data_IF_221322400549
#
_entry.id   IF_221322400549
#
_cell.length_a   1.000
_cell.length_b   1.000
_cell.length_c   1.000
_cell.angle_alpha   90.00
_cell.angle_beta   90.00
_cell.angle_gamma   90.00
#
_symmetry.space_group_name_H-M   'P 1'
#
loop_
_entity.id
_entity.type
_entity.pdbx_description
1 polymer ?
#
# COMPACT_ATOMS: atom_id res chain seq x y z
N UNK A 1 -31.72 -14.90 6.73
CA UNK A 1 -31.02 -15.49 5.40
C UNK A 1 -30.53 -13.94 4.51
N UNK A 2 -31.25 -12.67 4.42
CA UNK A 2 -30.62 -11.57 3.63
C UNK A 2 -29.28 -11.24 4.13
N UNK A 3 -29.35 -10.83 5.24
CA UNK A 3 -27.99 -9.99 5.69
C UNK A 3 -26.56 -10.90 5.41
N UNK A 4 -26.87 -12.81 5.14
CA UNK A 4 -25.98 -13.47 4.94
C UNK A 4 -25.26 -13.12 3.36
N UNK A 5 -26.49 -12.91 2.45
CA UNK A 5 -26.50 -12.53 1.34
C UNK A 5 -25.48 -11.56 0.99
N UNK A 6 -26.25 -10.56 1.66
CA UNK A 6 -25.26 -9.29 1.39
C UNK A 6 -23.76 -9.18 2.05
N UNK A 7 -23.12 -10.21 2.81
CA UNK A 7 -21.97 -10.15 3.42
C UNK A 7 -21.44 -10.66 2.73
N UNK A 8 -21.49 -11.88 1.95
CA UNK A 8 -21.26 -12.43 0.30
C UNK A 8 -21.04 -11.38 -0.60
N UNK A 9 -21.52 -10.75 -0.81
CA UNK A 9 -21.66 -9.16 -1.57
C UNK A 9 -20.25 -8.73 -1.66
N UNK A 10 -20.50 -8.41 -0.26
CA UNK A 10 -19.75 -7.20 0.09
C UNK A 10 -18.19 -7.93 -0.22
N UNK A 11 -18.06 -9.65 0.44
CA UNK A 11 -16.83 -9.70 0.48
C UNK A 11 -16.36 -9.90 -1.15
N UNK A 12 -16.99 -10.83 -2.12
CA UNK A 12 -16.53 -10.65 -3.36
C UNK A 12 -16.26 -9.31 -3.74
N UNK A 13 -16.97 -8.15 -3.80
CA UNK A 13 -16.46 -6.99 -4.14
C UNK A 13 -15.64 -6.28 -3.74
N UNK A 14 -15.04 -6.82 -2.44
CA UNK A 14 -13.71 -5.98 -1.35
C UNK A 14 -12.44 -7.16 -2.26
N UNK A 15 -12.63 -7.92 -2.47
CA UNK A 15 -11.65 -9.20 -3.22
C UNK A 15 -11.65 -8.55 -5.04
N UNK A 16 -12.88 -8.33 -5.40
CA UNK A 16 -12.87 -8.15 -7.00
C UNK A 16 -11.94 -6.45 -7.90
N UNK A 17 -11.82 -5.70 -6.45
CA UNK A 17 -11.35 -4.09 -6.24
C UNK A 17 -10.31 -3.90 -5.13
N UNK A 18 -9.70 -5.28 -4.66
CA UNK A 18 -8.81 -4.82 -3.95
C UNK A 18 -7.21 -4.85 -4.98
N UNK A 19 -7.11 -3.14 -4.13
CA UNK A 19 -5.47 -3.32 -5.05
C UNK A 19 -4.35 -4.47 -4.20
N UNK A 20 -3.61 -5.32 -5.07
CA UNK A 20 -3.12 -6.28 -5.05
C UNK A 20 -1.91 -5.73 -5.12
N UNK A 21 -1.45 -4.71 -6.18
CA UNK A 21 0.04 -4.18 -6.18
C UNK A 21 -0.08 -2.96 -5.52
N UNK A 22 0.01 -3.24 -3.67
CA UNK A 22 1.06 -1.95 -3.43
C UNK A 22 2.42 -1.90 -4.39
N UNK A 23 1.83 -0.31 -5.05
CA UNK A 23 2.68 0.20 -6.18
C UNK A 23 4.21 0.89 -4.94
N UNK A 24 5.03 0.32 -5.29
CA UNK A 24 5.99 1.50 -4.38
C UNK A 24 6.43 2.08 -5.90
N UNK A 25 5.34 2.59 -6.20
CA UNK A 25 6.20 3.57 -7.48
C UNK A 25 6.26 5.23 -6.33
N UNK A 26 7.02 5.84 -7.27
CA UNK A 26 7.50 7.20 -6.16
C UNK A 26 6.64 8.10 -7.15
N UNK A 27 5.27 8.36 -5.82
CA UNK A 27 4.47 9.10 -6.27
C UNK A 27 4.53 10.86 -6.19
N UNK A 28 5.58 11.31 -5.63
CA UNK A 28 6.26 12.44 -4.83
C UNK A 28 6.74 13.03 -6.36
N UNK A 29 5.51 14.50 -6.85
CA UNK A 29 6.05 14.87 -8.49
C UNK A 29 7.32 16.02 -7.98
N UNK A 30 7.94 16.33 -6.62
CA UNK A 30 9.35 16.81 -6.80
C UNK A 30 10.19 16.36 -6.46
N UNK A 31 10.45 14.76 -6.41
CA UNK A 31 10.94 14.01 -6.37
C UNK A 31 12.11 13.35 -7.75
N UNK A 32 13.37 13.18 -7.88
CA UNK A 32 14.32 12.85 -9.15
C UNK A 32 13.66 11.54 -9.59
N UNK A 33 12.98 10.72 -8.50
CA UNK A 33 12.85 9.19 -9.04
C UNK A 33 11.11 9.44 -9.39
N UNK A 34 10.26 10.31 -9.64
CA UNK A 34 8.91 10.33 -9.99
C UNK A 34 8.87 9.45 -10.84
N UNK A 35 7.18 8.57 -10.35
CA UNK A 35 6.99 7.29 -11.53
C UNK A 35 8.04 6.41 -11.51
N UNK A 36 8.88 6.11 -10.58
CA UNK A 36 9.76 5.08 -10.93
C UNK A 36 9.71 4.28 -9.55
N UNK A 37 9.87 2.99 -9.48
CA UNK A 37 9.92 2.27 -8.18
C UNK A 37 10.84 2.33 -7.35
N UNK A 38 10.36 3.12 -5.72
CA UNK A 38 10.97 3.36 -4.69
C UNK A 38 11.50 2.52 -4.22
N UNK A 39 11.77 1.34 -4.52
CA UNK A 39 12.25 -0.17 -3.61
C UNK A 39 13.97 -0.10 -4.18
N UNK A 40 14.31 -0.32 -5.21
CA UNK A 40 15.11 -0.74 -5.64
C UNK A 40 16.26 -0.32 -7.55
N UNK A 41 17.77 0.00 -7.50
CA UNK A 41 18.43 -0.20 -5.78
C UNK A 41 18.46 1.62 -5.28
N UNK A 42 17.58 2.48 -5.61
CA UNK A 42 18.16 3.80 -5.26
C UNK A 42 18.05 4.06 -3.54
N UNK A 43 17.34 3.20 -2.94
CA UNK A 43 16.90 3.41 -1.37
C UNK A 43 17.91 2.28 -0.37
N UNK A 44 18.19 1.55 -1.15
CA UNK A 44 18.71 0.10 -0.43
C UNK A 44 19.70 0.60 0.75
N UNK A 45 20.64 1.33 0.30
CA UNK A 45 21.20 1.80 2.04
C UNK A 45 20.53 3.08 2.28
N UNK A 46 19.69 3.66 2.16
CA UNK A 46 19.12 4.81 2.40
C UNK A 46 17.60 4.70 3.48
N UNK A 47 16.84 3.49 3.56
CA UNK A 47 15.61 3.16 4.40
C UNK A 47 16.44 3.38 5.86
N UNK A 48 16.10 4.32 6.41
CA UNK A 48 16.20 4.28 7.77
C UNK A 48 14.14 4.04 8.59
N UNK A 49 14.20 3.16 9.09
CA UNK A 49 13.36 2.73 9.58
C UNK A 49 13.13 3.43 11.21
N UNK A 50 11.97 4.45 11.14
CA UNK A 50 11.81 4.76 12.59
C UNK A 50 10.78 4.22 12.88
N UNK A 51 10.85 3.86 14.39
CA UNK A 51 10.43 2.97 15.53
C UNK A 51 9.42 4.21 16.66
N UNK A 52 8.55 4.52 16.22
CA UNK A 52 7.96 5.62 17.20
C UNK A 52 7.44 4.99 18.27
N UNK A 53 7.59 4.63 19.32
CA UNK A 53 7.10 4.21 20.52
C UNK A 53 6.11 4.83 21.27
N UNK A 54 4.63 3.95 21.42
CA UNK A 54 3.85 4.95 22.36
C UNK A 54 4.60 5.26 24.04
N UNK A 55 4.32 6.34 24.54
CA UNK A 55 4.90 6.71 25.66
C UNK A 55 3.41 5.96 26.09
N UNK A 56 3.57 5.21 27.39
CA UNK A 56 2.46 4.63 27.98
C UNK A 56 2.25 5.91 29.21
#
# INVERSE_FOLDING_TARGET
>A
MFYNKLLYVVILTSLAFSQYEYSLEDVNPNSATFGTNVWYPDFSDYITLHYFGTQG
#
